data_IF_619492259044
#
_entry.id   IF_619492259044
#
_cell.length_a   1.000
_cell.length_b   1.000
_cell.length_c   1.000
_cell.angle_alpha   90.00
_cell.angle_beta   90.00
_cell.angle_gamma   90.00
#
_symmetry.space_group_name_H-M   'P 1'
#
loop_
_entity.id
_entity.type
_entity.pdbx_description
1 polymer ?
#
# COMPACT_ATOMS: atom_id res chain seq x y z
N UNK A 1 -14.48 -0.27 -1.59
CA UNK A 1 -14.53 -0.35 -2.64
C UNK A 1 -13.38 0.70 -2.93
N UNK A 2 -13.61 0.12 -4.58
CA UNK A 2 -12.08 0.72 -5.23
C UNK A 2 -12.91 1.51 -6.14
N UNK A 3 -13.10 2.71 -7.07
CA UNK A 3 -13.85 3.60 -8.35
C UNK A 3 -13.28 4.03 -8.66
N UNK A 4 -12.56 3.85 -10.11
CA UNK A 4 -11.62 4.77 -10.64
C UNK A 4 -12.74 5.24 -11.86
N UNK A 5 -12.88 6.86 -11.46
CA UNK A 5 -13.71 7.72 -12.88
C UNK A 5 -12.67 7.96 -13.65
N UNK A 6 -12.60 7.63 -15.10
CA UNK A 6 -11.71 7.73 -16.28
C UNK A 6 -11.51 9.46 -16.77
N UNK A 7 -13.13 9.66 -16.79
CA UNK A 7 -13.31 10.88 -17.46
C UNK A 7 -12.75 12.19 -16.79
N UNK A 8 -13.21 12.12 -14.92
CA UNK A 8 -12.85 13.44 -14.21
C UNK A 8 -11.42 13.36 -13.84
N UNK A 9 -10.71 11.99 -14.20
CA UNK A 9 -9.30 11.86 -13.12
C UNK A 9 -9.17 11.90 -11.27
N UNK A 10 -10.46 10.92 -11.51
CA UNK A 10 -10.66 10.69 -10.20
C UNK A 10 -10.82 9.71 -9.36
N UNK A 11 -10.39 9.12 -8.19
CA UNK A 11 -10.36 7.77 -7.25
C UNK A 11 -11.44 7.85 -6.48
N UNK A 12 -11.98 7.20 -6.15
CA UNK A 12 -13.00 6.97 -4.86
C UNK A 12 -12.75 5.83 -4.45
N UNK A 13 -12.73 6.06 -2.77
CA UNK A 13 -12.48 5.04 -2.07
C UNK A 13 -13.30 4.69 -0.80
N UNK A 14 -13.94 3.46 -0.58
CA UNK A 14 -14.59 3.83 0.77
C UNK A 14 -14.29 2.14 1.37
N UNK A 15 -14.24 2.59 2.73
CA UNK A 15 -14.13 1.51 3.88
C UNK A 15 -15.42 0.84 4.14
N UNK A 16 -15.16 -0.35 4.50
CA UNK A 16 -16.09 -1.54 4.94
C UNK A 16 -17.55 -0.87 4.26
N UNK A 17 -17.21 -1.21 2.73
CA UNK A 17 -18.03 -1.02 1.58
C UNK A 17 -19.10 -2.18 1.31
N UNK A 18 -20.36 -1.70 2.10
CA UNK A 18 -21.55 -2.81 1.89
C UNK A 18 -22.92 -2.83 0.93
N UNK A 19 -23.34 -3.11 -0.32
CA UNK A 19 -24.36 -2.97 -0.88
C UNK A 19 -25.54 -3.07 0.17
N UNK A 20 -26.99 -2.52 -0.05
CA UNK A 20 -27.93 -2.44 0.23
C UNK A 20 -29.00 -3.01 -0.63
N UNK A 21 -30.43 -3.28 -0.09
CA UNK A 21 -31.48 -4.18 -0.68
C UNK A 21 -31.94 -2.71 -1.77
N UNK A 22 -31.78 -1.68 -1.55
CA UNK A 22 -32.39 -0.56 -2.37
C UNK A 22 -31.29 0.10 -3.35
N UNK A 23 -30.09 -0.46 -3.36
CA UNK A 23 -29.16 -0.33 -4.51
C UNK A 23 -27.95 0.83 -3.35
N UNK A 24 -28.24 1.48 -2.56
CA UNK A 24 -26.90 1.80 -2.41
C UNK A 24 -26.04 1.66 -1.14
N UNK A 25 -25.34 2.36 -0.98
CA UNK A 25 -23.80 1.06 -0.19
C UNK A 25 -23.69 1.85 0.91
N UNK A 26 -23.75 1.06 2.12
CA UNK A 26 -23.35 1.15 3.26
C UNK A 26 -21.69 1.58 3.42
N UNK A 27 -21.18 2.33 4.06
CA UNK A 27 -19.85 2.65 4.24
C UNK A 27 -19.30 3.06 5.27
N UNK A 28 -18.19 2.63 5.87
CA UNK A 28 -17.36 3.10 7.07
C UNK A 28 -17.06 4.54 6.89
N UNK A 29 -16.62 5.06 5.84
CA UNK A 29 -15.63 6.42 5.11
C UNK A 29 -15.40 6.08 4.03
N UNK A 30 -15.56 7.51 3.64
CA UNK A 30 -15.38 7.80 1.78
C UNK A 30 -13.70 8.97 1.38
N UNK A 31 -12.84 8.31 0.66
CA UNK A 31 -12.15 9.20 -0.07
C UNK A 31 -12.04 9.71 -1.25
N UNK A 32 -12.09 10.19 -1.79
CA UNK A 32 -11.63 11.48 -3.42
C UNK A 32 -10.57 11.46 -3.53
N UNK A 33 -9.65 11.23 -4.32
CA UNK A 33 -7.92 11.39 -4.75
C UNK A 33 -8.20 12.15 -6.16
N UNK A 34 -7.61 13.32 -6.32
CA UNK A 34 -6.95 13.64 -7.91
C UNK A 34 -6.01 12.81 -8.69
N UNK A 35 -6.53 12.45 -9.58
CA UNK A 35 -5.15 11.30 -10.59
C UNK A 35 -4.37 12.27 -11.39
N UNK A 36 -4.86 13.89 -11.61
CA UNK A 36 -4.18 14.69 -12.31
C UNK A 36 -3.23 15.38 -11.31
N UNK A 37 -3.35 15.29 -9.98
CA UNK A 37 -2.83 15.97 -9.12
C UNK A 37 -1.25 15.69 -8.35
N UNK A 38 -0.53 16.09 -7.55
CA UNK A 38 0.53 15.92 -6.61
C UNK A 38 -0.14 16.17 -4.90
N UNK A 39 -0.95 17.27 -5.10
CA UNK A 39 -1.99 17.55 -4.16
C UNK A 39 -3.12 16.49 -4.13
N UNK A 40 -2.96 15.01 -4.19
CA UNK A 40 -3.54 13.93 -4.57
C UNK A 40 -4.75 14.06 -3.81
N UNK A 41 -5.21 14.69 -2.10
CA UNK A 41 -6.19 14.50 -1.68
C UNK A 41 -6.41 16.36 -1.00
N UNK A 42 -6.50 17.59 -2.42
CA UNK A 42 -6.82 18.70 -1.53
C UNK A 42 -7.63 19.30 -0.63
N UNK A 43 -8.67 18.09 0.01
CA UNK A 43 -9.63 18.25 0.70
C UNK A 43 -9.70 17.35 2.11
N UNK A 44 -8.10 17.05 1.46
CA UNK A 44 -8.09 16.45 3.17
C UNK A 44 -7.39 17.16 4.12
N UNK A 45 -8.01 17.62 5.49
CA UNK A 45 -7.12 18.17 6.61
C UNK A 45 -6.04 17.33 7.06
N UNK A 46 -5.16 17.89 7.65
CA UNK A 46 -3.87 17.10 8.68
C UNK A 46 -4.93 15.77 9.62
N UNK A 47 -4.27 14.93 9.55
CA UNK A 47 -4.82 14.05 10.60
C UNK A 47 -6.48 13.73 9.68
N UNK A 48 -6.65 13.86 8.67
CA UNK A 48 -7.98 12.95 8.45
C UNK A 48 -7.58 11.46 7.50
N UNK A 49 -8.20 10.46 7.89
CA UNK A 49 -7.68 9.22 7.39
C UNK A 49 -8.41 9.03 6.01
N UNK A 50 -8.15 7.49 5.41
CA UNK A 50 -9.36 7.46 3.85
C UNK A 50 -9.58 5.86 4.13
N UNK A 51 -10.04 5.13 3.24
CA UNK A 51 -10.49 3.79 3.52
C UNK A 51 -8.99 3.20 3.50
N UNK A 52 -7.90 3.67 3.93
CA UNK A 52 -6.68 3.53 4.09
C UNK A 52 -6.13 4.25 5.15
N UNK A 53 -5.73 3.49 6.29
CA UNK A 53 -5.52 3.96 7.46
C UNK A 53 -4.27 5.58 7.77
N UNK A 54 -3.02 4.88 6.88
CA UNK A 54 -2.54 6.09 6.11
C UNK A 54 -2.83 7.06 6.06
N UNK A 55 -4.16 7.33 5.49
CA UNK A 55 -4.67 8.53 4.50
C UNK A 55 -4.35 8.24 3.01
N UNK A 56 -3.37 7.47 2.72
CA UNK A 56 -2.54 7.07 1.81
C UNK A 56 -4.17 6.53 0.52
N UNK A 57 -4.37 6.75 -0.93
CA UNK A 57 -4.69 6.16 -1.68
C UNK A 57 -3.93 4.51 -1.67
N UNK A 58 -5.29 3.32 -1.78
CA UNK A 58 -5.20 1.88 -2.10
C UNK A 58 -4.91 1.70 -3.11
N UNK A 59 -5.46 1.94 -4.15
CA UNK A 59 -5.31 1.70 -5.49
C UNK A 59 -3.72 2.02 -6.40
N UNK A 60 -2.91 2.82 -5.97
CA UNK A 60 -2.11 2.88 -6.45
C UNK A 60 -0.82 2.32 -5.90
N UNK A 61 -1.33 1.47 -4.60
CA UNK A 61 -0.50 1.21 -3.70
C UNK A 61 -0.24 -0.87 -3.63
N UNK A 62 -1.34 -1.48 -4.83
CA UNK A 62 -1.86 -2.51 -4.91
C UNK A 62 -0.88 -2.92 -5.99
N UNK A 63 -0.50 -4.36 -5.74
CA UNK A 63 -0.26 -5.29 -6.92
C UNK A 63 -1.30 -6.05 -7.69
N UNK A 64 -1.07 -5.23 -9.55
CA UNK A 64 -1.69 -6.02 -9.96
C UNK A 64 -1.40 -6.78 -11.17
N UNK A 65 -2.03 -7.47 -11.54
CA UNK A 65 -2.13 -8.79 -12.38
C UNK A 65 -1.43 -8.22 -13.88
N UNK A 66 -1.92 -7.48 -14.61
CA UNK A 66 -1.41 -6.64 -15.49
C UNK A 66 -0.25 -6.33 -15.70
N UNK A 67 0.22 -6.02 -15.21
CA UNK A 67 1.33 -5.25 -14.54
C UNK A 67 2.97 -6.46 -13.74
N UNK A 68 2.16 -7.36 -13.22
CA UNK A 68 3.14 -8.21 -12.23
C UNK A 68 3.22 -9.72 -13.95
N UNK A 69 2.53 -9.76 -14.25
CA UNK A 69 2.43 -10.97 -15.33
C UNK A 69 3.39 -10.12 -16.52
N UNK A 70 3.24 -9.12 -16.63
CA UNK A 70 5.02 -8.95 -17.67
C UNK A 70 6.16 -9.26 -17.31
N UNK A 71 6.37 -9.16 -16.03
CA UNK A 71 7.42 -9.80 -15.14
C UNK A 71 8.53 -8.75 -14.36
N UNK A 72 9.72 -8.80 -14.41
CA UNK A 72 10.50 -7.58 -13.59
C UNK A 72 10.29 -6.35 -14.65
N UNK A 73 10.11 -5.34 -13.74
CA UNK A 73 10.19 -3.93 -14.64
C UNK A 73 8.26 -3.67 -14.62
N UNK A 74 7.66 -4.65 -14.85
CA UNK A 74 6.24 -4.63 -15.04
C UNK A 74 5.29 -3.37 -14.13
N UNK A 75 5.61 -3.68 -13.03
CA UNK A 75 4.95 -2.59 -11.38
C UNK A 75 5.82 -1.85 -11.63
N UNK A 76 5.45 -0.41 -12.03
CA UNK A 76 6.59 1.00 -11.91
C UNK A 76 5.78 1.94 -10.95
N UNK A 77 4.98 1.35 -9.71
CA UNK A 77 4.99 2.26 -8.31
C UNK A 77 4.73 1.61 -7.13
N UNK A 78 5.66 2.68 -6.43
CA UNK A 78 5.40 2.16 -4.97
C UNK A 78 4.53 0.89 -4.52
N UNK A 79 4.39 0.09 -3.96
CA UNK A 79 3.50 -0.58 -2.78
C UNK A 79 3.07 -0.62 -1.83
N UNK A 80 2.16 -1.11 -1.18
CA UNK A 80 1.33 -1.20 0.20
C UNK A 80 1.73 -1.99 0.66
N UNK A 81 1.79 -2.08 1.77
CA UNK A 81 2.03 -3.12 3.11
C UNK A 81 1.40 -3.16 4.01
N UNK A 82 1.30 -3.71 5.41
CA UNK A 82 0.50 -3.61 6.83
C UNK A 82 1.64 -4.52 7.74
N UNK A 83 1.66 -3.47 9.09
CA UNK A 83 2.56 -4.12 10.40
C UNK A 83 1.61 -4.35 11.28
N UNK A 84 2.01 -5.09 12.41
CA UNK A 84 0.59 -5.43 13.08
C UNK A 84 0.31 -4.07 14.45
N UNK A 85 1.66 -3.40 14.33
CA UNK A 85 1.92 -2.25 15.20
C UNK A 85 2.35 -0.98 14.75
N UNK A 86 1.79 0.23 14.59
CA UNK A 86 2.31 1.57 14.26
C UNK A 86 2.57 2.35 16.06
N UNK A 87 3.25 3.69 15.27
CA UNK A 87 3.29 4.67 16.58
C UNK A 87 2.21 5.59 16.07
N UNK A 88 1.60 6.71 16.92
CA UNK A 88 1.22 7.39 16.74
C UNK A 88 1.69 8.75 16.08
N UNK A 89 2.34 8.78 14.86
CA UNK A 89 2.88 9.45 14.42
C UNK A 89 2.58 9.06 12.74
N UNK A 90 3.05 9.95 11.38
CA UNK A 90 2.59 9.89 10.41
C UNK A 90 4.10 10.45 9.50
N UNK A 91 4.60 9.60 8.75
CA UNK A 91 5.35 10.79 7.44
C UNK A 91 4.72 10.93 6.18
N UNK A 92 4.62 11.90 5.60
CA UNK A 92 4.43 12.76 4.12
C UNK A 92 4.91 11.33 3.12
N UNK A 93 4.24 10.70 2.19
CA UNK A 93 2.33 11.07 1.82
C UNK A 93 1.47 11.07 2.78
N UNK A 94 1.67 9.79 3.90
CA UNK A 94 0.47 9.74 4.72
C UNK A 94 -0.14 10.73 5.76
N UNK A 95 -0.76 10.72 5.64
CA UNK A 95 -1.71 11.66 6.51
C UNK A 95 -2.43 11.49 7.74
N UNK A 96 -2.27 10.70 8.20
CA UNK A 96 -2.72 9.88 9.39
C UNK A 96 -2.15 8.94 10.48
N UNK A 97 -2.60 8.60 11.40
CA UNK A 97 -2.29 8.10 12.29
C UNK A 97 -2.96 6.88 12.89
N UNK A 98 -3.11 5.46 13.03
CA UNK A 98 -3.97 4.76 13.60
C UNK A 98 -3.56 3.64 14.77
N UNK A 99 -2.89 4.80 15.85
CA UNK A 99 -2.42 4.14 17.05
C UNK A 99 -2.48 5.29 18.46
N UNK A 100 -2.66 5.16 19.59
CA UNK A 100 -2.15 5.67 20.47
C UNK A 100 -0.63 5.73 21.39
N UNK A 101 -0.25 5.09 20.47
CA UNK A 101 0.97 4.18 21.15
C UNK A 101 2.28 5.55 21.18
N UNK A 102 3.14 5.80 21.43
CA UNK A 102 3.80 6.77 21.31
C UNK A 102 5.52 6.43 21.05
N UNK A 103 5.48 4.59 21.26
CA UNK A 103 7.10 4.32 21.65
C UNK A 103 7.80 4.47 20.04
N UNK A 104 9.17 4.88 20.30
CA UNK A 104 9.69 5.12 19.15
C UNK A 104 10.07 4.30 18.43
N UNK A 105 10.19 3.27 18.79
CA UNK A 105 10.10 1.91 18.49
C UNK A 105 8.89 0.64 17.55
N UNK A 106 8.06 1.80 17.41
CA UNK A 106 7.36 1.23 16.58
C UNK A 106 7.11 2.01 14.97
N UNK A 107 6.90 1.88 13.89
CA UNK A 107 7.00 2.52 12.73
C UNK A 107 6.26 3.49 12.33
N UNK A 108 6.06 4.45 12.30
CA UNK A 108 5.45 5.85 11.84
C UNK A 108 4.03 5.27 10.37
N UNK A 109 3.15 5.45 10.44
CA UNK A 109 2.14 5.61 9.22
C UNK A 109 3.13 6.62 8.11
N UNK A 110 2.63 5.71 6.61
CA UNK A 110 3.74 6.10 5.72
C UNK A 110 5.22 5.79 5.18
N UNK A 111 6.19 5.00 6.83
CA UNK A 111 7.63 4.69 6.49
C UNK A 111 7.29 3.97 5.44
N UNK A 112 8.53 3.94 4.48
CA UNK A 112 9.18 3.68 3.19
C UNK A 112 10.13 3.07 3.64
N UNK A 113 10.41 1.44 3.49
CA UNK A 113 11.08 0.31 2.97
C UNK A 113 11.45 0.02 1.70
N UNK A 114 12.64 -0.46 1.09
CA UNK A 114 12.70 -1.07 -0.01
C UNK A 114 13.60 -2.16 0.55
N UNK A 115 13.59 -3.61 -0.66
CA UNK A 115 13.98 -4.59 -0.70
C UNK A 115 15.63 -3.86 -0.81
N UNK A 116 16.87 -4.78 -0.39
CA UNK A 116 17.72 -4.58 -0.44
C UNK A 116 18.68 -4.33 -1.91
N UNK A 117 18.95 -3.70 -2.76
CA UNK A 117 19.67 -4.28 -3.70
C UNK A 117 20.68 -5.14 -3.72
N UNK A 118 21.55 -5.90 -2.66
CA UNK A 118 22.34 -7.34 -2.65
C UNK A 118 20.85 -8.20 -2.88
N UNK A 119 19.96 -8.60 -1.99
CA UNK A 119 19.11 -9.06 -2.35
C UNK A 119 19.06 -10.17 -3.74
N UNK A 120 19.46 -11.22 -3.68
CA UNK A 120 19.06 -12.24 -5.24
C UNK A 120 17.75 -12.33 -5.73
N UNK A 121 17.25 -11.86 -6.24
CA UNK A 121 15.74 -12.58 -6.39
C UNK A 121 16.27 -14.11 -7.37
N UNK A 122 15.77 -15.09 -7.18
CA UNK A 122 15.92 -16.05 -7.37
C UNK A 122 15.14 -16.26 -8.90
N UNK A 123 15.89 -17.17 -9.54
CA UNK A 123 15.18 -17.15 -11.31
C UNK A 123 14.06 -18.49 -11.11
N UNK A 124 14.15 -19.29 -9.80
CA UNK A 124 12.89 -19.93 -10.45
C UNK A 124 11.70 -19.66 -9.63
N UNK A 125 11.79 -18.44 -8.96
CA UNK A 125 10.23 -17.47 -8.79
C UNK A 125 9.49 -17.01 -9.79
N UNK A 126 8.26 -17.57 -9.83
CA UNK A 126 7.44 -17.21 -11.20
C UNK A 126 7.79 -15.80 -11.42
N UNK A 127 7.50 -15.61 -13.05
CA UNK A 127 7.36 -14.01 -13.71
C UNK A 127 6.88 -12.40 -12.29
N UNK A 128 5.64 -13.55 -11.82
CA UNK A 128 4.87 -12.41 -10.97
C UNK A 128 5.43 -12.40 -9.88
N UNK A 129 6.01 -12.92 -9.02
CA UNK A 129 6.82 -13.00 -7.89
C UNK A 129 8.11 -12.14 -8.42
N UNK A 130 8.73 -12.33 -9.24
CA UNK A 130 9.93 -11.41 -9.27
C UNK A 130 9.72 -10.30 -10.01
N UNK A 131 7.88 -9.73 -10.75
CA UNK A 131 7.98 -8.57 -10.58
C UNK A 131 7.65 -7.80 -9.32
N UNK A 132 6.99 -8.61 -8.36
CA UNK A 132 7.13 -8.13 -7.10
C UNK A 132 7.84 -7.70 -6.51
N UNK A 133 9.09 -8.17 -6.63
CA UNK A 133 10.11 -8.28 -5.67
C UNK A 133 11.38 -6.66 -6.63
N UNK A 134 11.05 -6.88 -7.84
CA UNK A 134 11.61 -6.00 -8.58
C UNK A 134 10.82 -4.57 -8.24
N UNK A 135 10.01 -4.59 -8.31
CA UNK A 135 9.25 -3.11 -7.92
C UNK A 135 10.07 -2.91 -6.28
N UNK A 136 9.54 -3.88 -5.50
CA UNK A 136 10.14 -3.70 -4.18
C UNK A 136 11.76 -3.23 -3.71
N UNK A 137 12.54 -3.51 -4.90
CA UNK A 137 13.79 -3.09 -4.96
C UNK A 137 14.03 -1.50 -5.94
N UNK A 138 13.34 -1.33 -6.76
CA UNK A 138 13.02 -0.22 -7.54
C UNK A 138 12.84 1.09 -6.85
N UNK A 139 10.91 0.67 -6.60
CA UNK A 139 10.21 1.45 -5.86
C UNK A 139 9.94 1.50 -4.15
N UNK A 140 10.34 0.32 -3.88
CA UNK A 140 9.97 -0.21 -2.35
C UNK A 140 8.31 0.31 -1.96
N UNK A 141 8.23 -0.25 -0.70
CA UNK A 141 6.51 -0.04 -0.52
C UNK A 141 6.33 0.78 0.90
N UNK A 142 5.41 1.56 1.35
CA UNK A 142 5.09 1.98 2.32
C UNK A 142 3.58 1.56 3.40
N UNK A 143 4.28 1.31 4.95
CA UNK A 143 3.37 1.49 5.76
C UNK A 143 2.22 2.07 5.60
N UNK A 144 0.99 1.13 5.51
CA UNK A 144 -0.25 1.97 5.19
C UNK A 144 -1.25 1.38 6.44
N UNK A 145 -1.49 0.82 6.79
CA UNK A 145 -2.33 0.01 8.12
C UNK A 145 -1.58 -0.93 8.99
N UNK A 146 -2.37 -1.21 9.82
CA UNK A 146 -2.27 -1.82 11.22
C UNK A 146 -2.67 -3.33 10.64
N UNK A 147 -1.93 -4.70 10.67
CA UNK A 147 -2.68 -5.64 10.03
C UNK A 147 -1.07 -7.14 9.99
N UNK A 148 -1.58 -7.90 9.45
CA UNK A 148 -0.35 -8.84 9.58
C UNK A 148 0.68 -8.44 8.94
N UNK A 149 1.97 -8.39 9.66
CA UNK A 149 3.18 -8.18 9.58
C UNK A 149 3.94 -8.62 8.08
N UNK A 150 4.11 -7.33 7.19
CA UNK A 150 4.87 -7.60 5.97
C UNK A 150 3.88 -8.14 4.91
N UNK A 151 1.92 -7.88 4.94
CA UNK A 151 1.07 -8.43 4.09
C UNK A 151 1.14 -7.16 3.36
N UNK A 152 1.60 -7.54 1.58
CA UNK A 152 1.35 -6.92 0.22
C UNK A 152 -0.21 -7.18 0.08
N UNK A 153 -1.12 -5.79 -0.23
CA UNK A 153 -2.11 -5.82 -1.05
C UNK A 153 -2.05 -5.70 -2.74
N UNK A 154 -2.78 -6.93 -2.76
CA UNK A 154 -3.05 -6.92 -4.24
C UNK A 154 -4.09 -6.61 -4.73
N UNK A 155 -4.70 -6.41 -6.05
CA UNK A 155 -5.89 -6.37 -6.50
C UNK A 155 -6.58 -7.56 -6.78
N UNK A 156 -8.36 -8.01 -6.72
CA UNK A 156 -8.38 -9.42 -7.36
C UNK A 156 -8.32 -9.79 -8.85
N UNK A 157 -7.82 -10.74 -8.61
CA UNK A 157 -7.89 -11.42 -10.11
C UNK A 157 -7.67 -12.43 -10.15
N UNK A 158 -8.80 -13.43 -10.80
CA UNK A 158 -8.46 -15.08 -10.88
C UNK A 158 -7.48 -15.25 -11.60
N UNK A 159 -6.81 -14.91 -12.32
CA UNK A 159 -5.42 -15.47 -12.87
C UNK A 159 -4.30 -15.63 -11.87
N UNK A 160 -4.73 -14.82 -10.91
CA UNK A 160 -3.26 -14.86 -9.98
C UNK A 160 -3.16 -16.70 -9.28
N UNK A 161 -2.23 -16.84 -9.37
CA UNK A 161 -1.83 -18.28 -8.73
C UNK A 161 -0.98 -17.81 -7.06
N UNK A 162 -2.26 -17.72 -6.55
CA UNK A 162 -2.19 -16.86 -4.58
C UNK A 162 -0.99 -17.86 -3.45
N UNK A 163 -1.30 -19.54 -3.57
CA UNK A 163 -0.86 -20.21 -3.18
C UNK A 163 0.86 -20.21 -3.70
N UNK A 164 1.25 -20.19 -5.28
CA UNK A 164 2.63 -20.13 -5.53
C UNK A 164 3.78 -18.77 -5.00
N UNK A 165 2.64 -17.87 -4.78
CA UNK A 165 2.67 -16.40 -5.06
C UNK A 165 3.21 -16.13 -3.00
N UNK A 166 2.03 -16.74 -2.08
CA UNK A 166 2.60 -16.83 -0.86
C UNK A 166 3.65 -17.99 -0.36
N UNK A 167 3.93 -18.83 -1.14
CA UNK A 167 5.25 -19.88 -1.21
C UNK A 167 6.22 -19.38 -1.55
N UNK A 168 6.50 -18.41 -2.51
CA UNK A 168 7.45 -18.38 -3.05
C UNK A 168 8.00 -16.68 -2.00
N UNK A 169 7.11 -15.24 -1.74
CA UNK A 169 7.16 -14.20 -1.29
C UNK A 169 7.20 -14.19 0.24
N UNK A 170 7.10 -15.52 1.06
CA UNK A 170 7.61 -15.97 2.33
C UNK A 170 8.71 -15.84 2.37
N UNK A 171 9.56 -16.37 1.59
CA UNK A 171 11.02 -16.74 1.48
C UNK A 171 11.84 -15.42 1.94
N UNK A 172 11.17 -13.97 1.71
CA UNK A 172 11.84 -12.93 1.56
C UNK A 172 11.24 -12.31 2.70
N UNK A 173 12.52 -12.54 3.66
CA UNK A 173 12.40 -12.10 5.25
C UNK A 173 12.23 -10.61 5.26
N UNK A 174 12.44 -9.75 6.76
CA UNK A 174 12.21 -8.31 7.22
C UNK A 174 13.95 -8.00 6.90
N UNK A 175 14.29 -9.07 7.61
CA UNK A 175 15.92 -8.67 7.44
C UNK A 175 16.61 -8.43 5.85
N UNK A 176 15.86 -8.35 4.94
CA UNK A 176 16.55 -8.34 3.48
C UNK A 176 15.61 -6.54 2.88
N UNK A 177 14.87 -6.40 3.88
CA UNK A 177 14.43 -4.89 3.93
C UNK A 177 15.39 -3.73 4.39
N UNK A 178 15.66 -2.89 4.20
CA UNK A 178 16.06 -1.58 4.72
C UNK A 178 15.15 -0.07 4.78
N UNK A 179 15.05 0.64 5.35
CA UNK A 179 14.08 1.85 6.03
C UNK A 179 15.06 2.83 4.78
N UNK A 180 14.28 3.58 4.27
CA UNK A 180 14.57 4.22 3.22
C UNK A 180 14.23 5.75 4.14
N UNK A 181 15.43 6.34 4.52
CA UNK A 181 15.11 7.41 5.09
C UNK A 181 13.57 8.78 4.39
N UNK A 182 13.37 9.33 5.32
CA UNK A 182 12.03 10.08 4.99
C UNK A 182 12.18 11.31 6.31
N UNK A 183 11.87 12.19 5.37
CA UNK A 183 11.97 13.77 6.25
C UNK A 183 10.45 13.86 6.84
N UNK A 184 10.18 15.20 7.78
CA UNK A 184 8.85 15.44 7.57
C UNK A 184 7.87 14.72 8.53
N UNK A 185 8.25 13.74 9.76
CA UNK A 185 7.60 13.39 10.43
C UNK A 185 6.66 13.99 11.61
N UNK A 186 5.24 13.85 11.22
CA UNK A 186 4.35 14.30 11.95
C UNK A 186 4.20 13.63 13.19
N UNK A 187 3.92 14.29 14.64
CA UNK A 187 3.67 13.96 15.52
C UNK A 187 2.30 14.79 16.13
N UNK A 188 1.57 13.91 16.96
CA UNK A 188 0.64 14.69 17.92
C UNK A 188 0.71 16.31 18.08
#
# INVERSE_FOLDING_TARGET
MVVIDRDNNRLYETGNSYPQPDGSWRTSGGAVFHLDSNTVRPTAQPRWTSADAAGLPIFPGLVRYDEASRGPGGIRHALRFTVSQTRRAYVPPATHWASSSTSANLPPMGMRVRLKASYVIPESFSAESRAILTALKTHGMMVADNGSNWFLSGAPDERWNNDRLKSELRLVLGRHFEVVRMDGLVTP
#
